data_IF_252474552987
#
_entry.id   IF_252474552987
#
_cell.length_a   1.000
_cell.length_b   1.000
_cell.length_c   1.000
_cell.angle_alpha   90.00
_cell.angle_beta   90.00
_cell.angle_gamma   90.00
#
_symmetry.space_group_name_H-M   'P 1'
#
loop_
_entity.id
_entity.type
_entity.pdbx_description
1 polymer ?
#
# COMPACT_ATOMS: atom_id res chain seq x y z
N UNK A 1 -15.36 18.05 -8.71
CA UNK A 1 -16.10 16.49 -8.60
C UNK A 1 -15.08 15.80 -7.66
N UNK A 2 -15.97 15.56 -6.27
CA UNK A 2 -14.96 15.06 -5.82
C UNK A 2 -15.31 13.19 -5.40
N UNK A 3 -14.23 12.61 -5.74
CA UNK A 3 -14.53 11.13 -6.32
C UNK A 3 -15.14 10.56 -4.44
N UNK A 4 -16.40 9.28 -4.46
CA UNK A 4 -16.39 8.93 -3.24
C UNK A 4 -15.05 8.22 -2.62
N UNK A 5 -13.73 7.69 -3.49
CA UNK A 5 -12.76 7.39 -2.97
C UNK A 5 -11.85 8.33 -2.39
N UNK A 6 -12.40 9.43 -1.91
CA UNK A 6 -11.45 10.19 -1.30
C UNK A 6 -11.61 10.21 -0.04
N UNK A 7 -10.09 10.35 0.91
CA UNK A 7 -10.06 10.04 2.10
C UNK A 7 -11.21 10.66 2.73
N UNK A 8 -11.15 12.08 2.50
CA UNK A 8 -11.86 12.85 3.28
C UNK A 8 -13.17 12.85 2.87
N UNK A 9 -13.63 11.95 2.10
CA UNK A 9 -15.35 11.62 1.89
C UNK A 9 -15.57 10.61 3.10
N UNK A 10 -14.53 9.68 2.80
CA UNK A 10 -15.01 8.16 3.47
C UNK A 10 -14.73 8.51 5.16
N UNK A 11 -14.31 9.57 5.87
CA UNK A 11 -13.83 9.86 7.22
C UNK A 11 -15.30 10.78 7.09
N UNK A 12 -15.41 11.42 6.43
CA UNK A 12 -17.29 12.13 6.88
C UNK A 12 -17.92 11.11 6.83
N UNK A 13 -18.43 10.07 5.77
CA UNK A 13 -19.51 9.21 5.98
C UNK A 13 -19.12 8.47 6.97
N UNK A 14 -17.96 8.24 7.32
CA UNK A 14 -17.95 7.22 8.94
C UNK A 14 -18.45 8.30 10.04
N UNK A 15 -18.03 9.43 10.02
CA UNK A 15 -18.88 10.45 11.34
C UNK A 15 -20.13 10.26 11.22
N UNK A 16 -20.64 10.18 9.61
CA UNK A 16 -22.10 10.19 9.67
C UNK A 16 -23.06 9.07 10.01
N UNK A 17 -22.23 8.20 9.83
CA UNK A 17 -22.94 6.39 10.59
C UNK A 17 -22.28 6.45 11.83
N UNK A 18 -21.24 6.97 12.57
CA UNK A 18 -21.65 6.99 13.98
C UNK A 18 -22.63 7.99 14.35
N UNK A 19 -23.09 9.06 13.77
CA UNK A 19 -23.91 10.13 14.37
C UNK A 19 -25.54 9.51 14.50
N UNK A 20 -25.36 8.21 13.37
CA UNK A 20 -26.31 8.07 13.17
C UNK A 20 -26.85 6.68 14.05
N UNK A 21 -26.05 6.03 14.40
CA UNK A 21 -25.66 5.08 15.40
C UNK A 21 -25.64 3.99 14.57
N UNK A 22 -25.12 4.00 13.38
CA UNK A 22 -24.96 2.92 12.65
C UNK A 22 -23.13 2.69 12.86
N UNK A 23 -23.47 1.71 13.91
CA UNK A 23 -21.88 1.40 14.64
C UNK A 23 -21.21 0.55 13.80
N UNK A 24 -22.01 -0.86 12.99
CA UNK A 24 -21.75 -1.66 12.12
C UNK A 24 -21.23 -1.55 10.95
N UNK A 25 -21.93 -0.31 10.36
CA UNK A 25 -21.42 0.52 8.96
C UNK A 25 -20.44 0.89 8.69
N UNK A 26 -20.21 1.53 10.01
CA UNK A 26 -18.93 2.44 10.53
C UNK A 26 -17.82 1.82 10.61
N UNK A 27 -17.81 0.57 11.53
CA UNK A 27 -16.87 -0.84 11.41
C UNK A 27 -16.36 -1.37 10.42
N UNK A 28 -17.16 -1.40 9.08
CA UNK A 28 -16.96 -2.05 8.04
C UNK A 28 -16.60 -1.62 6.99
N UNK A 29 -17.03 0.14 7.04
CA UNK A 29 -16.45 0.93 6.17
C UNK A 29 -15.22 1.14 6.73
N UNK A 30 -14.42 1.63 8.16
CA UNK A 30 -13.21 1.77 8.64
C UNK A 30 -12.41 0.60 8.39
N UNK A 31 -12.71 -1.00 8.68
CA UNK A 31 -12.24 -2.09 8.07
C UNK A 31 -11.68 -2.30 6.69
N UNK A 32 -12.89 -2.13 5.70
CA UNK A 32 -12.67 -2.74 4.40
C UNK A 32 -11.92 -1.35 3.53
N UNK A 33 -11.79 -0.37 4.05
CA UNK A 33 -11.97 1.04 2.68
C UNK A 33 -10.53 1.62 3.45
N UNK A 34 -10.99 2.10 4.88
CA UNK A 34 -10.15 3.51 5.47
C UNK A 34 -8.93 2.56 5.61
N UNK A 35 -9.00 1.61 6.72
CA UNK A 35 -7.65 1.10 7.10
C UNK A 35 -6.62 0.15 6.07
N UNK A 36 -7.33 -0.18 5.02
CA UNK A 36 -6.66 -0.50 3.99
C UNK A 36 -5.66 0.16 2.78
N UNK A 37 -6.25 1.55 2.58
CA UNK A 37 -5.34 2.43 2.01
C UNK A 37 -4.58 3.92 2.43
N UNK A 38 -5.53 4.07 3.81
CA UNK A 38 -5.09 5.47 4.73
C UNK A 38 -3.15 5.49 5.09
N UNK A 39 -3.16 4.34 5.21
CA UNK A 39 -1.16 4.14 5.60
C UNK A 39 -0.51 4.70 4.09
N UNK A 40 -1.22 3.92 2.96
CA UNK A 40 -0.34 4.23 1.85
C UNK A 40 -0.46 5.79 1.48
N UNK A 41 -1.60 6.37 1.62
CA UNK A 41 -1.95 7.82 1.39
C UNK A 41 -1.20 8.61 1.91
N UNK A 42 -1.07 8.53 3.92
CA UNK A 42 -0.60 8.88 4.63
C UNK A 42 1.36 8.93 4.15
N UNK A 43 1.96 7.77 4.11
CA UNK A 43 3.24 7.59 3.21
C UNK A 43 3.43 8.34 2.10
N UNK A 44 2.66 8.47 0.98
CA UNK A 44 2.51 9.69 -0.03
C UNK A 44 2.72 10.86 0.34
N UNK A 45 2.14 11.35 1.37
CA UNK A 45 1.95 12.83 2.15
C UNK A 45 3.12 13.15 2.44
N UNK A 46 4.00 11.98 3.57
CA UNK A 46 5.02 12.10 4.02
C UNK A 46 6.55 12.03 3.09
N UNK A 47 6.21 11.67 2.01
CA UNK A 47 7.25 11.83 0.67
C UNK A 47 7.68 12.66 -0.15
N UNK A 48 6.00 13.41 -0.26
CA UNK A 48 6.26 14.67 -1.25
C UNK A 48 6.64 16.19 -0.20
N UNK A 49 7.74 16.46 -0.73
CA UNK A 49 8.61 17.54 0.03
C UNK A 49 7.92 18.77 0.16
N UNK A 50 7.29 19.27 -0.46
CA UNK A 50 6.16 20.35 -0.30
C UNK A 50 5.31 20.83 0.34
N UNK A 51 4.62 19.31 1.16
CA UNK A 51 3.61 18.78 1.92
C UNK A 51 3.94 19.01 3.11
N UNK A 52 4.51 20.20 3.95
CA UNK A 52 5.22 21.03 4.67
C UNK A 52 3.96 20.85 6.07
N UNK A 53 2.84 21.68 5.69
CA UNK A 53 1.75 21.62 6.82
C UNK A 53 1.17 20.04 6.82
N UNK A 54 1.18 19.88 5.86
CA UNK A 54 -0.05 18.35 5.56
C UNK A 54 0.70 17.33 6.33
N UNK A 55 2.11 17.81 6.65
CA UNK A 55 2.83 16.24 7.02
C UNK A 55 2.67 16.18 8.35
N UNK A 56 2.14 17.42 9.73
CA UNK A 56 2.21 17.85 10.77
C UNK A 56 0.34 17.21 10.97
N UNK A 57 -0.41 17.29 10.10
CA UNK A 57 -1.76 16.77 9.81
C UNK A 57 -1.69 15.35 9.57
N UNK A 58 -0.65 14.74 8.85
CA UNK A 58 -0.56 13.65 8.78
C UNK A 58 -0.17 12.81 9.88
N UNK A 59 0.99 13.60 10.81
CA UNK A 59 1.17 13.03 11.77
C UNK A 59 0.30 12.77 13.19
N UNK A 60 -0.80 13.85 12.97
CA UNK A 60 -2.16 13.42 13.80
C UNK A 60 -3.02 12.26 13.35
N UNK A 61 -3.30 12.22 11.75
CA UNK A 61 -4.06 11.46 11.42
C UNK A 61 -3.31 10.06 11.76
N UNK A 62 -2.05 9.68 11.36
CA UNK A 62 -1.05 8.20 12.02
C UNK A 62 -2.24 7.98 13.53
N UNK A 63 -1.68 8.63 14.40
CA UNK A 63 -1.73 8.41 15.56
C UNK A 63 -3.54 8.12 15.87
N UNK A 64 -4.27 9.45 15.38
CA UNK A 64 -5.76 8.75 15.26
C UNK A 64 -6.18 7.49 14.41
N UNK A 65 -5.38 6.96 13.38
CA UNK A 65 -5.34 5.89 12.54
C UNK A 65 -5.32 4.29 13.50
N UNK A 66 -4.13 4.45 14.64
CA UNK A 66 -3.89 3.69 15.02
C UNK A 66 -4.88 3.52 16.62
N UNK A 67 -5.40 4.60 17.13
CA UNK A 67 -6.22 4.52 18.07
C UNK A 67 -7.62 3.91 17.44
N UNK A 68 -7.82 4.38 16.16
CA UNK A 68 -9.52 3.81 15.63
C UNK A 68 -8.86 2.24 15.57
N UNK A 69 -8.12 1.78 15.06
CA UNK A 69 -7.68 0.34 15.40
C UNK A 69 -7.58 -0.21 16.27
N UNK A 70 -7.41 0.13 17.43
CA UNK A 70 -7.68 -0.19 18.44
C UNK A 70 -9.12 -0.47 19.15
N UNK A 71 -9.94 0.71 18.92
CA UNK A 71 -11.17 0.49 19.27
C UNK A 71 -11.96 -0.66 18.90
N UNK A 72 -11.83 -0.57 17.31
CA UNK A 72 -12.36 -1.58 16.40
C UNK A 72 -11.95 -2.95 16.24
N UNK A 73 -11.12 -3.20 17.61
CA UNK A 73 -9.65 -4.22 17.41
C UNK A 73 -9.60 -4.80 16.36
N UNK A 74 -9.00 -3.89 14.99
CA UNK A 74 -8.69 -4.27 13.59
C UNK A 74 -6.85 -4.04 13.59
N UNK A 75 -6.58 -5.16 13.32
CA UNK A 75 -4.79 -4.68 12.98
C UNK A 75 -4.03 -4.15 12.07
N UNK A 76 -3.30 -3.70 11.80
CA UNK A 76 -2.90 -3.04 10.60
C UNK A 76 -2.27 -3.41 9.07
N UNK A 77 -2.68 -3.14 8.24
CA UNK A 77 -2.96 -4.14 7.05
C UNK A 77 -1.45 -4.53 6.93
N UNK A 78 -0.87 -5.80 6.42
CA UNK A 78 0.14 -5.90 6.18
C UNK A 78 0.81 -5.71 4.98
N UNK A 79 2.00 -4.90 4.95
CA UNK A 79 2.35 -4.42 3.79
C UNK A 79 2.55 -5.77 2.24
N UNK A 80 1.93 -6.04 1.64
CA UNK A 80 2.35 -7.48 0.94
C UNK A 80 2.90 -6.56 0.22
N UNK A 81 4.32 -6.83 0.46
CA UNK A 81 5.79 -6.33 -0.63
C UNK A 81 5.39 -7.70 -1.66
N UNK A 82 4.20 -7.44 -2.36
CA UNK A 82 4.74 -8.71 -3.58
C UNK A 82 6.02 -7.66 -4.29
N UNK A 83 7.26 -8.58 -3.88
CA UNK A 83 8.37 -8.37 -4.91
C UNK A 83 7.98 -9.33 -6.42
N UNK A 84 8.36 -7.81 -7.02
CA UNK A 84 7.42 -8.16 -8.47
C UNK A 84 8.99 -9.10 -9.24
N UNK A 85 8.09 -10.50 -9.01
CA UNK A 85 8.85 -11.93 -9.29
C UNK A 85 8.65 -11.92 -10.83
N UNK A 86 9.06 -11.37 -11.85
CA UNK A 86 8.43 -11.70 -13.18
C UNK A 86 9.27 -13.09 -13.53
N UNK A 87 7.66 -13.94 -13.43
CA UNK A 87 8.01 -15.82 -13.62
C UNK A 87 8.57 -15.98 -12.32
N UNK A 88 8.17 -15.80 -11.34
CA UNK A 88 8.83 -16.34 -9.90
C UNK A 88 10.39 -15.77 -9.43
N UNK A 89 11.11 -15.45 -10.85
CA UNK A 89 12.53 -15.13 -10.21
C UNK A 89 12.67 -14.00 -9.67
N UNK A 90 13.57 -13.82 -8.48
CA UNK A 90 14.31 -12.41 -8.43
C UNK A 90 15.14 -11.82 -9.91
N UNK A 91 14.92 -10.77 -9.62
CA UNK A 91 15.99 -9.91 -10.49
C UNK A 91 17.62 -10.41 -10.98
N UNK A 92 17.99 -10.85 -9.39
CA UNK A 92 19.48 -11.59 -9.77
C UNK A 92 19.38 -12.84 -9.93
N UNK A 93 18.36 -13.56 -10.03
CA UNK A 93 18.18 -14.73 -10.98
C UNK A 93 17.80 -15.10 -12.48
N UNK A 94 16.97 -13.97 -12.62
CA UNK A 94 16.58 -13.44 -14.28
C UNK A 94 18.36 -13.15 -14.97
N UNK A 95 18.91 -12.06 -14.20
CA UNK A 95 20.02 -11.98 -14.55
C UNK A 95 21.38 -13.18 -14.64
N UNK A 96 21.39 -13.97 -13.96
CA UNK A 96 21.81 -15.25 -14.24
C UNK A 96 21.72 -16.04 -14.98
N UNK A 97 19.98 -16.15 -15.24
CA UNK A 97 19.80 -16.97 -16.42
C UNK A 97 19.87 -16.32 -17.62
N UNK A 98 19.72 -15.43 -17.92
CA UNK A 98 20.12 -14.59 -19.01
C UNK A 98 21.66 -14.69 -19.52
N UNK A 99 22.30 -14.32 -18.39
CA UNK A 99 24.09 -15.11 -18.58
C UNK A 99 24.04 -16.04 -19.08
N UNK A 100 24.43 -16.89 -18.32
CA UNK A 100 24.08 -18.37 -18.85
C UNK A 100 23.90 -18.92 -19.89
N UNK A 101 22.37 -18.39 -20.50
CA UNK A 101 21.90 -18.27 -21.66
C UNK A 101 23.04 -17.89 -22.89
N UNK A 102 23.15 -16.87 -22.78
CA UNK A 102 24.77 -16.24 -23.41
C UNK A 102 25.82 -16.89 -23.57
N UNK A 103 26.33 -17.36 -22.45
CA UNK A 103 27.50 -18.15 -22.64
C UNK A 103 27.33 -19.41 -23.08
N UNK A 104 26.75 -20.27 -23.30
CA UNK A 104 25.89 -21.63 -23.93
C UNK A 104 25.67 -21.20 -25.33
N UNK A 105 25.16 -20.33 -26.04
CA UNK A 105 25.02 -19.84 -27.68
C UNK A 105 26.47 -19.39 -27.79
N UNK A 106 27.06 -18.77 -27.02
CA UNK A 106 28.38 -18.55 -27.32
C UNK A 106 29.14 -19.80 -27.67
N UNK A 107 29.08 -20.67 -26.87
CA UNK A 107 30.14 -21.66 -26.51
C UNK A 107 29.46 -22.49 -27.64
N UNK A 108 28.27 -22.46 -28.01
CA UNK A 108 27.60 -23.19 -29.39
C UNK A 108 27.98 -22.74 -30.54
N UNK A 109 27.90 -21.78 -30.35
CA UNK A 109 28.95 -20.93 -31.81
C UNK A 109 30.39 -20.65 -32.41
N UNK A 110 30.77 -21.10 -31.34
CA UNK A 110 32.57 -21.76 -31.43
C UNK A 110 32.57 -22.91 -31.37
N UNK A 111 32.08 -23.68 -32.15
CA UNK A 111 32.18 -24.99 -32.47
C UNK A 111 33.48 -26.27 -32.36
N UNK A 112 33.71 -26.00 -31.21
CA UNK A 112 35.30 -27.01 -31.41
C UNK A 112 34.25 -28.14 -31.64
N UNK A 113 34.38 -28.81 -33.78
CA UNK A 113 34.51 -29.71 -33.81
C UNK A 113 35.21 -29.87 -34.75
#
# INVERSE_FOLDING_TARGET
>A
KESEDSVGFCLLLMSEFLRQNEDDLAKELFEKVINKSIDEFLGDVFMNKNANLYKEIASIAMAFMEFERLCFEVEKPAKINSKKVQNDLSRSEFLRREANKQRRTREKSQGIS
#
